data_IF_285832586158
#
_entry.id   IF_285832586158
#
_cell.length_a   1.000
_cell.length_b   1.000
_cell.length_c   1.000
_cell.angle_alpha   90.00
_cell.angle_beta   90.00
_cell.angle_gamma   90.00
#
_symmetry.space_group_name_H-M   'P 1'
#
loop_
_entity.id
_entity.type
_entity.pdbx_description
1 polymer ?
#
# COMPACT_ATOMS: atom_id res chain seq x y z
N UNK A 1 21.72 33.83 -19.59
CA UNK A 1 20.80 33.85 -18.31
C UNK A 1 19.24 33.22 -18.91
N UNK A 2 18.42 33.75 -20.11
CA UNK A 2 17.05 32.94 -20.60
C UNK A 2 17.65 31.55 -20.50
N UNK A 3 18.81 30.98 -21.02
CA UNK A 3 18.47 29.30 -21.24
C UNK A 3 18.55 29.17 -19.80
N UNK A 4 19.20 29.73 -18.72
CA UNK A 4 19.03 29.10 -17.46
C UNK A 4 17.76 28.63 -16.76
N UNK A 5 17.13 29.59 -17.27
CA UNK A 5 15.46 30.58 -16.96
C UNK A 5 14.91 28.99 -17.45
N UNK A 6 15.24 28.96 -18.78
CA UNK A 6 14.29 28.02 -19.79
C UNK A 6 14.28 26.80 -19.43
N UNK A 7 15.86 25.81 -18.80
CA UNK A 7 15.97 24.56 -18.54
C UNK A 7 15.35 24.62 -16.79
N UNK A 8 15.18 25.70 -16.32
CA UNK A 8 14.52 25.61 -14.96
C UNK A 8 12.88 25.33 -14.59
N UNK A 9 12.22 26.07 -15.63
CA UNK A 9 11.32 25.77 -16.29
C UNK A 9 10.63 24.54 -16.86
N UNK A 10 11.02 24.01 -17.30
CA UNK A 10 11.06 22.68 -18.11
C UNK A 10 11.17 21.18 -17.07
N UNK A 11 12.45 21.48 -16.14
CA UNK A 11 12.35 20.47 -15.16
C UNK A 11 11.54 20.36 -13.94
N UNK A 12 11.00 21.41 -13.56
CA UNK A 12 9.83 21.45 -12.74
C UNK A 12 8.30 21.50 -13.14
N UNK A 13 8.13 21.69 -15.12
CA UNK A 13 7.29 20.96 -15.73
C UNK A 13 6.80 19.18 -15.62
N UNK A 14 8.53 18.82 -15.61
CA UNK A 14 8.43 17.32 -16.06
C UNK A 14 8.16 16.75 -14.18
N UNK A 15 8.69 17.69 -13.86
CA UNK A 15 8.28 16.78 -11.82
C UNK A 15 6.96 16.88 -11.34
N UNK A 16 6.26 18.23 -11.89
CA UNK A 16 4.87 18.33 -11.72
C UNK A 16 4.48 16.85 -12.34
N UNK A 17 4.24 16.93 -13.76
CA UNK A 17 4.12 15.56 -14.70
C UNK A 17 4.11 14.52 -13.87
N UNK A 18 5.38 14.10 -13.22
CA UNK A 18 5.66 13.04 -12.46
C UNK A 18 5.18 12.76 -11.32
N UNK A 19 4.94 13.67 -10.60
CA UNK A 19 4.23 13.74 -9.35
C UNK A 19 2.55 13.27 -9.92
N UNK A 20 1.76 13.76 -10.83
CA UNK A 20 0.53 13.62 -10.88
C UNK A 20 0.40 12.15 -11.41
N UNK A 21 1.36 11.81 -12.29
CA UNK A 21 1.25 9.99 -12.04
C UNK A 21 1.59 9.22 -11.53
N UNK A 22 2.24 9.78 -10.53
CA UNK A 22 2.32 8.93 -9.15
C UNK A 22 0.75 8.83 -8.32
N UNK A 23 0.37 10.15 -8.26
CA UNK A 23 -1.00 10.23 -7.68
C UNK A 23 -2.34 9.68 -7.71
N UNK A 24 -1.97 9.41 -9.46
CA UNK A 24 -2.89 9.03 -10.59
C UNK A 24 -2.72 7.40 -10.07
N UNK A 25 -1.60 6.84 -10.23
CA UNK A 25 -1.47 5.29 -9.84
C UNK A 25 -2.17 5.25 -7.96
N UNK A 26 -1.50 6.20 -7.04
CA UNK A 26 -1.85 5.67 -5.54
C UNK A 26 -3.15 5.62 -5.55
N UNK A 27 -3.97 6.75 -6.32
CA UNK A 27 -5.61 6.79 -6.49
C UNK A 27 -6.31 5.42 -6.94
N UNK A 28 -5.89 5.16 -8.29
CA UNK A 28 -6.02 3.63 -8.27
C UNK A 28 -6.08 2.39 -7.39
N UNK A 29 -5.12 2.57 -6.38
CA UNK A 29 -4.95 1.78 -5.77
C UNK A 29 -5.65 1.69 -4.59
N UNK A 30 -6.26 3.17 -4.14
CA UNK A 30 -6.92 3.22 -3.11
C UNK A 30 -8.77 2.79 -3.64
N UNK A 31 -8.75 3.32 -4.76
CA UNK A 31 -10.48 3.13 -5.47
C UNK A 31 -10.24 1.42 -5.79
N UNK A 32 -9.32 0.41 -5.42
CA UNK A 32 -9.20 -0.90 -5.46
C UNK A 32 -9.65 -1.59 -4.25
N UNK A 33 -8.79 -0.60 -3.65
CA UNK A 33 -8.91 -1.37 -1.61
C UNK A 33 -10.68 -0.98 -1.55
N UNK A 34 -10.96 -0.14 -1.84
CA UNK A 34 -12.81 0.43 -1.68
C UNK A 34 -13.56 -0.40 -2.30
N UNK A 35 -13.07 -1.19 -4.13
CA UNK A 35 -13.63 -1.71 -4.67
C UNK A 35 -13.74 -3.08 -4.38
N UNK A 36 -12.46 -3.77 -3.53
CA UNK A 36 -12.31 -4.78 -3.01
C UNK A 36 -13.82 -5.36 -2.09
N UNK A 37 -13.74 -4.50 -1.15
CA UNK A 37 -14.46 -4.62 -0.07
C UNK A 37 -16.43 -5.42 -0.28
N UNK A 38 -16.53 -5.00 -1.46
CA UNK A 38 -17.55 -5.62 -2.31
C UNK A 38 -18.02 -7.01 -2.53
N UNK A 39 -16.75 -7.75 -2.96
CA UNK A 39 -16.44 -9.16 -2.34
C UNK A 39 -15.92 -10.15 -1.31
N UNK A 40 -15.35 -9.19 -0.50
CA UNK A 40 -15.14 -10.42 0.77
C UNK A 40 -16.11 -10.30 1.52
N UNK A 41 -16.19 -11.09 2.14
CA UNK A 41 -17.33 -11.85 3.35
C UNK A 41 -17.74 -10.73 4.33
N UNK A 42 -18.63 -10.58 4.72
CA UNK A 42 -19.61 -9.51 5.48
C UNK A 42 -18.91 -9.74 7.11
N UNK A 43 -18.66 -9.04 7.83
CA UNK A 43 -17.97 -8.74 8.60
C UNK A 43 -19.26 -8.42 9.82
N UNK A 44 -20.07 -9.65 10.24
CA UNK A 44 -20.71 -9.44 11.58
C UNK A 44 -20.59 -9.29 13.08
N UNK A 45 -18.96 -9.07 12.71
CA UNK A 45 -18.81 -9.10 14.28
C UNK A 45 -17.85 -7.71 14.47
N UNK A 46 -17.70 -7.53 15.27
CA UNK A 46 -16.46 -6.15 16.21
C UNK A 46 -15.23 -6.28 16.04
N UNK A 47 -14.53 -6.15 15.19
CA UNK A 47 -12.93 -6.68 15.19
C UNK A 47 -12.31 -5.14 15.54
N UNK A 48 -11.21 -5.80 16.10
CA UNK A 48 -9.93 -4.67 16.06
C UNK A 48 -8.91 -5.02 15.07
N UNK A 49 -7.88 -4.25 14.81
CA UNK A 49 -6.80 -4.04 13.85
C UNK A 49 -5.67 -4.20 14.34
N UNK A 50 -4.53 -5.33 14.04
CA UNK A 50 -3.43 -4.56 14.62
C UNK A 50 -2.17 -4.25 12.85
N UNK A 51 -0.95 -3.46 13.09
CA UNK A 51 -0.13 -3.03 12.14
C UNK A 51 1.05 -3.53 12.46
N UNK A 52 1.28 -4.48 11.49
CA UNK A 52 2.50 -4.88 11.85
C UNK A 52 3.64 -4.57 10.79
N UNK A 53 4.75 -4.41 10.59
CA UNK A 53 5.94 -3.67 9.90
C UNK A 53 7.40 -4.75 9.83
N UNK A 54 7.16 -5.28 8.64
CA UNK A 54 8.32 -6.42 8.80
C UNK A 54 9.43 -5.13 8.42
N UNK A 55 10.71 -5.83 9.20
CA UNK A 55 11.78 -4.85 9.15
C UNK A 55 12.87 -5.66 8.80
N UNK A 56 14.03 -5.51 8.54
CA UNK A 56 15.48 -6.55 8.88
C UNK A 56 15.86 -6.60 9.76
N UNK A 57 16.67 -8.11 10.22
CA UNK A 57 16.50 -8.18 11.18
C UNK A 57 17.27 -7.70 12.27
N UNK A 58 18.13 -6.99 12.10
CA UNK A 58 19.28 -6.48 12.46
C UNK A 58 18.88 -4.67 12.91
N UNK A 59 17.28 -4.37 12.21
CA UNK A 59 17.39 -2.75 12.86
C UNK A 59 16.78 -3.05 14.51
N UNK A 60 16.97 -1.82 15.21
CA UNK A 60 16.98 -1.50 16.18
C UNK A 60 15.47 -1.43 17.29
N UNK A 61 15.21 -2.82 17.93
CA UNK A 61 13.20 -2.08 18.17
C UNK A 61 13.35 -0.90 18.88
N UNK A 62 12.32 0.24 18.54
CA UNK A 62 12.51 1.55 19.13
C UNK A 62 11.46 1.18 20.72
N UNK A 63 11.48 1.86 21.59
CA UNK A 63 11.14 1.73 22.80
C UNK A 63 9.58 1.64 22.87
N UNK A 64 8.78 2.44 22.13
CA UNK A 64 7.54 1.79 21.66
C UNK A 64 7.06 0.96 20.82
N UNK A 65 7.89 0.45 20.24
CA UNK A 65 7.48 -0.56 19.53
C UNK A 65 8.01 -2.39 20.08
N UNK A 66 7.39 -2.96 19.64
CA UNK A 66 7.56 -4.57 19.84
C UNK A 66 7.73 -5.52 18.68
N UNK A 67 8.16 -6.52 19.18
CA UNK A 67 8.70 -7.78 18.11
C UNK A 67 7.21 -8.41 18.51
N UNK A 68 6.27 -9.10 17.25
CA UNK A 68 5.18 -9.74 17.44
C UNK A 68 5.68 -10.86 15.93
N UNK A 69 4.71 -11.80 16.64
CA UNK A 69 4.89 -12.61 16.06
C UNK A 69 3.73 -13.10 14.80
N UNK A 70 4.56 -13.41 13.62
CA UNK A 70 3.59 -13.70 12.37
C UNK A 70 1.88 -13.64 12.47
N UNK A 71 0.89 -12.87 12.32
CA UNK A 71 -0.16 -13.12 12.54
C UNK A 71 -0.77 -13.80 10.87
N UNK A 72 -0.60 -14.73 10.93
CA UNK A 72 -1.14 -15.90 9.69
C UNK A 72 -2.48 -15.83 9.35
N UNK A 73 -3.08 -15.87 8.37
CA UNK A 73 -4.78 -16.21 8.11
C UNK A 73 -4.77 -17.60 7.56
N UNK A 74 -5.20 -17.80 8.74
CA UNK A 74 -5.43 -19.71 7.87
C UNK A 74 -6.63 -19.92 6.65
N UNK A 75 -6.64 -20.80 5.96
CA UNK A 75 -7.86 -21.19 5.01
C UNK A 75 -8.36 -19.97 4.29
N UNK A 76 -7.42 -18.79 3.96
CA UNK A 76 -7.15 -17.89 2.88
C UNK A 76 -7.42 -18.19 1.65
N UNK A 77 -8.11 -16.85 0.85
CA UNK A 77 -8.31 -16.57 -0.51
C UNK A 77 -7.59 -15.37 -0.37
N UNK A 78 -6.38 -15.41 -1.69
CA UNK A 78 -5.84 -14.05 -2.06
C UNK A 78 -6.09 -13.16 -2.95
N UNK A 79 -6.19 -11.60 -3.15
CA UNK A 79 -6.62 -11.12 -4.12
C UNK A 79 -5.46 -9.69 -4.08
N UNK A 80 -4.66 -9.88 -5.22
CA UNK A 80 -3.59 -8.96 -5.52
C UNK A 80 -4.20 -7.52 -6.40
N UNK A 81 -3.74 -6.36 -5.64
CA UNK A 81 -4.67 -5.21 -6.25
C UNK A 81 -2.96 -4.74 -6.90
N UNK A 82 -3.79 -3.32 -7.50
CA UNK A 82 -2.33 -3.23 -8.72
C UNK A 82 -1.52 -2.64 -7.62
N UNK A 83 0.21 -2.00 -7.59
CA UNK A 83 0.86 -1.44 -7.13
C UNK A 83 1.12 -0.11 -8.14
N UNK A 84 1.41 0.84 -6.91
CA UNK A 84 2.40 2.00 -7.38
C UNK A 84 3.57 1.99 -7.45
N UNK A 85 4.52 3.43 -8.17
CA UNK A 85 5.81 3.68 -7.90
C UNK A 85 6.33 4.61 -8.44
N UNK A 86 6.96 5.43 -7.30
CA UNK A 86 8.06 6.28 -7.18
C UNK A 86 9.21 6.42 -7.92
N UNK A 87 9.37 5.30 -9.00
CA UNK A 87 10.70 5.06 -9.18
C UNK A 87 11.97 4.78 -8.08
N UNK A 88 12.25 5.04 -7.01
CA UNK A 88 12.41 4.73 -6.50
C UNK A 88 12.33 3.32 -4.95
N UNK A 89 10.47 3.37 -4.91
CA UNK A 89 9.98 2.80 -4.23
C UNK A 89 8.88 1.91 -5.18
N UNK A 90 8.36 0.62 -5.10
CA UNK A 90 7.49 0.00 -5.16
C UNK A 90 6.53 -0.19 -4.40
N UNK A 91 5.66 -0.34 -4.28
CA UNK A 91 4.69 -0.84 -3.17
C UNK A 91 3.35 -1.52 -3.87
N UNK A 92 3.27 -2.82 -3.49
CA UNK A 92 2.69 -3.81 -3.75
C UNK A 92 1.68 -4.23 -2.56
N UNK A 93 -0.18 -4.66 -3.19
CA UNK A 93 -0.88 -4.70 -2.67
C UNK A 93 -1.72 -5.76 -2.16
N UNK A 94 -2.09 -6.88 -1.50
CA UNK A 94 -3.06 -7.95 -1.29
C UNK A 94 -3.68 -7.44 -0.66
N UNK A 95 -4.82 -8.51 -0.32
CA UNK A 95 -5.51 -8.97 0.38
C UNK A 95 -5.63 -10.55 0.72
N UNK A 96 -5.48 -11.27 2.00
CA UNK A 96 -5.63 -12.27 2.24
C UNK A 96 -7.04 -12.46 3.65
N UNK A 97 -7.90 -13.38 2.61
CA UNK A 97 -9.34 -13.50 3.83
C UNK A 97 -9.54 -14.39 4.05
N UNK A 98 -9.90 -14.73 4.96
CA UNK A 98 -10.69 -16.07 5.01
C UNK A 98 -12.08 -16.84 4.63
N UNK A 99 -11.85 -17.82 4.73
CA UNK A 99 -13.17 -17.99 3.44
C UNK A 99 -14.05 -19.03 4.81
N UNK A 100 -15.16 -18.02 4.48
CA UNK A 100 -16.08 -18.67 5.70
C UNK A 100 -16.32 -20.51 5.87
N UNK A 101 -16.59 -20.90 6.73
CA UNK A 101 -17.05 -22.18 7.05
C UNK A 101 -18.64 -22.23 7.32
N UNK A 102 -19.15 -22.71 6.18
CA UNK A 102 -20.37 -23.36 6.57
C UNK A 102 -20.70 -24.33 7.85
N UNK A 103 -20.41 -23.18 8.84
CA UNK A 103 -21.41 -23.96 10.42
C UNK A 103 -22.99 -23.85 10.31
#
# INVERSE_FOLDING_TARGET
RGEIEGKKREKEKRKKESQKAIQDEILSVIQQITATVTFLPLLEVSCSFDLLIYTDKDLVVLEKWEESGPQFVTNSEEVRLRSFSTTIHKVNSMVAYKIPTSD
#
